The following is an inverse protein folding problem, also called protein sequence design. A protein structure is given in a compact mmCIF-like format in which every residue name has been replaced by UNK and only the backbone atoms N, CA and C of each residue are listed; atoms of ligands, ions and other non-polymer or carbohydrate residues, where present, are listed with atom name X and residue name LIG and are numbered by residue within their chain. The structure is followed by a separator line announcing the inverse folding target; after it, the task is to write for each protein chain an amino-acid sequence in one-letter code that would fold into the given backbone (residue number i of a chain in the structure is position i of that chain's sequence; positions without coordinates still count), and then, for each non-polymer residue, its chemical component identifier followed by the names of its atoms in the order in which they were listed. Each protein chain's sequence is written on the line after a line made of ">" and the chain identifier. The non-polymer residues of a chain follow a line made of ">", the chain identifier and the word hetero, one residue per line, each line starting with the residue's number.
data_IF_741739327820
#
_entry.id   IF_741739327820
#
_cell.length_a   1.000
_cell.length_b   1.000
_cell.length_c   1.000
_cell.angle_alpha   90.00
_cell.angle_beta   90.00
_cell.angle_gamma   90.00
#
_symmetry.space_group_name_H-M   'P 1'
#
loop_
_entity.id
_entity.type
_entity.pdbx_description
1 polymer ?
#
# COMPACT_ATOMS: atom_id res chain seq x y z
N UNK A 1 -27.61 5.45 31.00
CA UNK A 1 -27.40 4.78 29.68
C UNK A 1 -27.54 5.07 28.77
N UNK A 2 -28.81 5.73 28.38
CA UNK A 2 -29.56 6.19 26.85
C UNK A 2 -28.90 7.36 27.03
N UNK A 3 -28.93 8.30 27.59
CA UNK A 3 -28.21 9.10 27.26
C UNK A 3 -26.86 9.45 26.70
N UNK A 4 -26.05 8.90 27.31
CA UNK A 4 -24.73 8.73 27.18
C UNK A 4 -24.49 8.00 25.94
N UNK A 5 -25.12 7.31 25.19
CA UNK A 5 -25.31 6.36 24.04
C UNK A 5 -25.54 7.51 22.92
N UNK A 6 -27.08 7.99 23.30
CA UNK A 6 -27.68 9.42 22.62
C UNK A 6 -26.54 10.37 22.29
N UNK A 7 -25.96 10.42 23.44
CA UNK A 7 -24.94 12.03 23.24
C UNK A 7 -23.55 11.22 21.98
N UNK A 8 -23.03 10.24 22.50
CA UNK A 8 -22.41 9.91 21.82
C UNK A 8 -22.22 9.33 20.10
N UNK A 9 -23.72 8.56 20.15
CA UNK A 9 -24.45 8.65 18.57
C UNK A 9 -24.18 9.85 17.89
N UNK A 10 -24.99 11.05 18.37
CA UNK A 10 -24.93 12.09 17.87
C UNK A 10 -23.78 12.74 17.60
N UNK A 11 -22.34 12.56 18.28
CA UNK A 11 -20.95 12.98 17.74
C UNK A 11 -20.41 12.29 16.66
N UNK A 12 -20.38 10.98 17.05
CA UNK A 12 -19.78 9.61 16.51
C UNK A 12 -20.13 9.56 14.62
N UNK A 13 -21.32 9.17 14.97
CA UNK A 13 -22.07 9.04 13.63
C UNK A 13 -21.65 10.23 12.50
N UNK A 14 -22.30 11.28 12.48
CA UNK A 14 -21.89 12.40 11.54
C UNK A 14 -20.43 12.24 11.29
N UNK A 15 -19.34 12.07 11.73
CA UNK A 15 -18.46 12.10 11.63
C UNK A 15 -17.60 11.02 11.12
N UNK A 16 -18.02 9.51 11.27
CA UNK A 16 -17.87 8.04 10.41
C UNK A 16 -18.77 8.18 9.07
N UNK A 17 -20.02 9.01 8.93
CA UNK A 17 -20.53 8.90 7.98
C UNK A 17 -19.84 10.07 6.79
N UNK A 18 -19.49 11.33 7.32
CA UNK A 18 -18.35 12.34 6.49
C UNK A 18 -16.96 11.54 5.83
N UNK A 19 -16.81 10.97 6.65
CA UNK A 19 -15.08 10.05 6.41
C UNK A 19 -15.60 9.02 5.57
N UNK A 20 -16.73 8.26 5.40
CA UNK A 20 -17.03 7.23 4.93
C UNK A 20 -17.41 7.66 3.67
N UNK A 21 -17.68 9.22 3.22
CA UNK A 21 -18.46 9.83 2.35
C UNK A 21 -17.30 10.59 1.27
N UNK A 22 -16.16 10.62 2.22
CA UNK A 22 -15.07 11.62 1.56
C UNK A 22 -14.47 10.81 0.25
N UNK A 23 -14.10 11.70 -0.96
CA UNK A 23 -13.71 10.82 -2.20
C UNK A 23 -12.78 10.36 -2.21
N UNK A 24 -11.36 11.03 -1.69
CA UNK A 24 -10.28 10.53 -1.64
C UNK A 24 -10.14 9.36 -0.81
N UNK A 25 -10.76 9.38 0.44
CA UNK A 25 -10.39 7.88 1.17
C UNK A 25 -11.35 6.81 0.67
N UNK A 26 -12.67 7.24 0.41
CA UNK A 26 -12.60 5.92 -0.53
C UNK A 26 -11.79 5.38 -1.85
N UNK A 27 -11.27 6.45 -2.65
CA UNK A 27 -10.29 6.13 -3.80
C UNK A 27 -9.05 5.50 -3.11
N UNK A 28 -8.93 5.86 -2.00
CA UNK A 28 -7.64 4.79 -0.97
C UNK A 28 -8.37 3.42 -1.15
N UNK A 29 -9.32 3.03 -0.34
CA UNK A 29 -10.06 1.73 0.14
C UNK A 29 -10.54 1.09 -1.10
N UNK A 30 -11.20 1.83 -2.20
CA UNK A 30 -11.47 0.74 -3.64
C UNK A 30 -10.02 0.58 -4.31
N UNK A 31 -9.21 1.62 -4.32
CA UNK A 31 -7.65 1.06 -4.56
C UNK A 31 -7.08 -0.27 -4.26
N UNK A 32 -7.23 0.00 -2.92
CA UNK A 32 -6.51 -1.31 -1.74
C UNK A 32 -7.37 -2.74 -2.40
N UNK A 33 -8.66 -2.51 -2.15
CA UNK A 33 -9.84 -3.43 -2.66
C UNK A 33 -8.89 -4.08 -3.96
N UNK A 34 -8.35 -3.41 -5.14
CA UNK A 34 -8.21 -4.40 -6.29
C UNK A 34 -6.99 -4.88 -6.07
N UNK A 35 -6.30 -4.46 -5.04
CA UNK A 35 -4.97 -4.83 -5.12
C UNK A 35 -4.91 -6.26 -4.30
N UNK A 36 -6.01 -6.66 -3.96
CA UNK A 36 -6.66 -7.65 -2.60
C UNK A 36 -6.11 -8.85 -3.54
N UNK A 37 -6.14 -9.23 -4.70
CA UNK A 37 -5.99 -10.74 -5.59
C UNK A 37 -4.11 -10.71 -5.05
N UNK A 38 -3.68 -9.76 -5.68
CA UNK A 38 -2.13 -9.57 -5.94
C UNK A 38 -1.47 -9.61 -4.50
N UNK A 39 -2.29 -9.47 -3.44
CA UNK A 39 -1.68 -9.54 -2.19
C UNK A 39 -2.10 -10.56 -1.71
N UNK A 40 -3.09 -11.19 -1.64
CA UNK A 40 -3.09 -12.63 -1.19
C UNK A 40 -2.28 -14.10 -2.45
N UNK A 41 -2.29 -13.14 -3.26
CA UNK A 41 -1.39 -14.44 -4.20
C UNK A 41 0.01 -14.69 -3.47
N UNK A 42 0.57 -13.31 -3.35
CA UNK A 42 1.70 -12.82 -2.64
C UNK A 42 1.77 -13.37 -1.20
N UNK A 43 1.40 -13.13 -0.27
CA UNK A 43 1.60 -13.56 1.15
C UNK A 43 1.49 -15.32 0.99
N UNK A 44 0.43 -15.79 0.05
CA UNK A 44 0.57 -17.05 0.38
C UNK A 44 1.58 -17.61 -0.20
N UNK A 45 2.63 -17.05 -1.23
CA UNK A 45 3.80 -17.63 -1.44
C UNK A 45 4.88 -17.20 -0.38
N UNK A 46 4.74 -16.16 0.62
CA UNK A 46 5.14 -16.03 1.98
C UNK A 46 5.44 -16.89 2.51
N UNK A 47 4.20 -17.08 3.00
CA UNK A 47 3.88 -18.70 3.78
C UNK A 47 4.25 -19.53 3.35
N UNK A 48 3.92 -20.08 2.10
CA UNK A 48 5.09 -21.20 1.22
C UNK A 48 5.93 -21.34 1.73
N UNK A 49 6.95 -20.32 1.33
CA UNK A 49 8.80 -19.89 1.77
C UNK A 49 9.35 -20.32 3.19
N UNK A 50 8.23 -19.64 4.00
CA UNK A 50 8.55 -19.23 5.34
C UNK A 50 8.30 -20.61 6.65
N UNK A 51 6.92 -20.87 6.28
CA UNK A 51 6.24 -21.72 6.86
C UNK A 51 6.61 -23.19 6.40
N UNK A 52 5.98 -23.33 5.08
CA UNK A 52 5.85 -25.08 4.37
C UNK A 52 7.42 -25.64 3.86
N UNK A 53 8.42 -24.41 3.43
CA UNK A 53 9.65 -25.02 3.15
C UNK A 53 10.97 -24.63 3.79
N UNK A 54 10.09 -24.41 5.37
CA UNK A 54 11.24 -23.71 6.31
C UNK A 54 11.70 -24.90 7.48
N UNK A 55 12.81 -25.38 7.37
CA UNK A 55 12.79 -26.59 8.41
C UNK A 55 14.23 -26.15 9.27
N UNK A 56 15.20 -24.87 9.25
CA UNK A 56 15.62 -24.96 9.87
C UNK A 56 15.26 -24.46 11.81
N UNK A 57 16.34 -24.26 12.39
CA UNK A 57 16.01 -23.82 13.60
C UNK A 57 15.31 -22.19 13.49
N UNK A 58 14.49 -22.43 14.73
CA UNK A 58 13.28 -21.64 14.75
C UNK A 58 11.76 -21.46 13.96
N UNK A 59 12.12 -22.67 12.73
CA UNK A 59 10.97 -22.79 12.00
C UNK A 59 9.57 -23.84 12.75
N UNK A 60 8.20 -23.73 11.74
CA UNK A 60 7.53 -24.23 12.29
C UNK A 60 7.58 -25.53 12.59
N UNK A 61 7.99 -26.29 11.54
CA UNK A 61 8.41 -28.10 11.55
C UNK A 61 9.71 -28.59 12.21
N UNK A 62 10.35 -27.42 12.80
CA UNK A 62 11.48 -27.29 13.97
C UNK A 62 10.93 -27.29 14.66
N UNK A 63 10.03 -26.75 15.39
CA UNK A 63 9.02 -26.46 16.65
C UNK A 63 8.74 -27.83 16.78
N UNK A 64 7.89 -28.72 15.57
CA UNK A 64 7.54 -29.81 16.03
C UNK A 64 8.11 -30.74 16.17
N UNK A 65 9.72 -30.61 16.15
CA UNK A 65 10.42 -32.20 16.59
C UNK A 65 10.79 -32.59 14.90
N UNK A 66 10.76 -32.18 13.72
CA UNK A 66 10.57 -32.32 12.40
C UNK A 66 12.21 -31.88 12.11
N UNK A 67 12.85 -33.08 11.83
CA UNK A 67 14.78 -32.69 11.13
C UNK A 67 14.92 -33.08 10.19
N UNK A 68 15.25 -32.65 9.52
CA UNK A 68 16.30 -32.74 8.03
C UNK A 68 17.41 -32.72 7.92
N UNK A 69 17.84 -33.26 7.39
CA UNK A 69 19.20 -33.29 6.92
C UNK A 69 19.67 -31.82 6.23
N UNK A 70 20.96 -31.28 6.22
CA UNK A 70 22.11 -30.21 5.59
C UNK A 70 21.11 -30.12 3.93
N UNK A 71 21.15 -31.26 3.31
CA UNK A 71 21.23 -31.34 1.94
C UNK A 71 19.59 -31.57 1.50
N UNK A 72 18.99 -31.86 2.27
CA UNK A 72 17.53 -31.86 2.07
C UNK A 72 17.00 -30.55 2.54
N UNK A 73 17.46 -29.46 3.23
CA UNK A 73 17.19 -28.47 3.55
C UNK A 73 17.28 -27.79 2.39
N UNK A 74 18.88 -27.78 1.80
CA UNK A 74 19.34 -26.78 0.71
C UNK A 74 18.46 -26.60 -0.64
N UNK A 75 18.27 -28.27 -0.35
CA UNK A 75 17.63 -28.60 -1.60
C UNK A 75 15.69 -27.73 -1.92
N UNK A 76 15.52 -27.56 -0.37
CA UNK A 76 13.90 -27.62 0.03
C UNK A 76 14.44 -25.24 0.33
N UNK A 77 15.24 -25.06 0.52
CA UNK A 77 15.51 -23.65 -0.01
C UNK A 77 15.77 -23.30 -1.10
N UNK A 78 16.31 -23.56 -2.41
CA UNK A 78 16.48 -23.61 -3.43
C UNK A 78 14.75 -23.36 -4.47
N UNK A 79 13.94 -24.31 -3.56
CA UNK A 79 12.18 -23.73 -4.17
C UNK A 79 11.96 -22.96 -3.70
N UNK A 80 12.07 -21.81 -2.27
CA UNK A 80 11.33 -20.68 -1.99
C UNK A 80 11.96 -19.48 -3.29
N UNK A 81 12.96 -19.79 -4.23
CA UNK A 81 12.92 -19.22 -5.32
C UNK A 81 11.76 -18.70 -6.03
N UNK A 82 11.09 -19.96 -6.04
CA UNK A 82 9.59 -19.62 -6.83
C UNK A 82 8.78 -18.82 -6.11
N UNK A 83 8.73 -18.48 -4.91
CA UNK A 83 8.06 -17.79 -3.75
C UNK A 83 8.49 -16.23 -3.85
N UNK A 84 9.99 -16.50 -4.10
CA UNK A 84 10.56 -15.34 -4.26
C UNK A 84 10.67 -14.29 -5.26
N UNK A 85 9.96 -15.05 -6.62
CA UNK A 85 9.50 -14.36 -7.81
C UNK A 85 8.03 -13.77 -8.32
N UNK A 86 7.13 -14.81 -7.11
CA UNK A 86 5.94 -14.46 -7.30
C UNK A 86 5.98 -12.99 -6.12
N UNK A 87 6.54 -13.09 -4.79
CA UNK A 87 6.85 -11.75 -3.94
C UNK A 87 6.66 -10.17 -4.83
N UNK A 88 8.32 -10.90 -5.50
CA UNK A 88 8.73 -9.63 -6.47
C UNK A 88 7.84 -9.01 -7.62
N UNK A 89 6.53 -9.89 -8.07
CA UNK A 89 5.88 -9.78 -8.50
C UNK A 89 4.35 -9.45 -8.14
N UNK A 90 4.44 -9.35 -6.79
CA UNK A 90 3.09 -8.71 -5.94
C UNK A 90 3.73 -7.74 -5.15
N UNK A 91 3.71 -7.99 -3.69
CA UNK A 91 4.16 -7.67 -2.45
C UNK A 91 5.44 -6.50 -3.06
N UNK A 92 6.34 -7.21 -3.55
CA UNK A 92 7.59 -6.35 -4.16
C UNK A 92 7.49 -4.85 -4.93
N UNK A 93 6.82 -4.89 -5.48
CA UNK A 93 6.08 -3.56 -6.40
C UNK A 93 4.67 -2.92 -5.93
N UNK A 94 4.23 -3.17 -4.64
CA UNK A 94 3.43 -2.67 -3.98
C UNK A 94 2.88 -0.78 -3.87
N UNK A 95 3.96 -0.20 -3.72
CA UNK A 95 3.94 1.31 -4.01
C UNK A 95 3.99 1.85 -5.24
N UNK A 96 4.40 0.93 -6.48
CA UNK A 96 4.02 1.10 -8.24
C UNK A 96 2.56 0.77 -8.42
N UNK A 97 1.74 0.01 -8.00
CA UNK A 97 0.69 -0.63 -8.30
C UNK A 97 -0.34 -0.08 -7.27
N UNK A 98 -0.50 0.68 -6.20
CA UNK A 98 -1.14 1.38 -5.08
C UNK A 98 -1.35 2.65 -6.22
N UNK A 99 -0.41 3.54 -6.23
CA UNK A 99 -0.78 4.57 -7.68
C UNK A 99 -1.60 4.88 -8.58
N UNK A 100 -1.57 3.36 -9.52
CA UNK A 100 -2.58 3.16 -10.24
C UNK A 100 -3.87 3.08 -10.27
N UNK A 101 -4.17 1.95 -8.94
CA UNK A 101 -5.72 1.66 -8.75
C UNK A 101 -6.41 2.70 -7.76
N UNK A 102 -5.54 3.96 -6.94
CA UNK A 102 -6.29 4.85 -6.47
C UNK A 102 -6.28 5.90 -7.39
N UNK A 103 -5.24 6.37 -8.21
CA UNK A 103 -6.12 7.04 -9.41
C UNK A 103 -6.57 6.62 -10.03
N UNK A 104 -7.05 5.18 -10.41
CA UNK A 104 -8.57 4.54 -11.19
C UNK A 104 -9.28 5.18 -10.77
N UNK A 105 -9.38 4.13 -9.22
CA UNK A 105 -10.69 4.12 -8.23
C UNK A 105 -11.11 6.12 -8.22
N UNK A 106 -10.20 7.31 -7.76
CA UNK A 106 -10.31 8.46 -7.74
C UNK A 106 -11.46 9.05 -8.90
N UNK A 107 -10.38 8.77 -10.23
CA UNK A 107 -10.93 9.55 -11.70
C UNK A 107 -12.55 8.39 -12.28
N UNK A 108 -12.80 7.45 -11.68
CA UNK A 108 -13.70 7.01 -11.99
C UNK A 108 -14.78 7.69 -10.96
N UNK A 109 -14.75 7.66 -10.12
CA UNK A 109 -15.75 9.17 -8.52
C UNK A 109 -15.71 10.42 -9.83
N UNK A 110 -14.43 10.65 -9.87
CA UNK A 110 -14.66 12.31 -11.05
C UNK A 110 -15.79 11.94 -12.39
N UNK A 111 -15.83 10.77 -12.75
CA UNK A 111 -16.34 10.67 -13.56
C UNK A 111 -15.45 11.12 -15.13
N UNK A 112 -13.89 10.64 -15.10
CA UNK A 112 -13.06 11.27 -15.73
C UNK A 112 -12.50 9.90 -16.33
N UNK A 113 -11.80 9.19 -17.15
CA UNK A 113 -10.86 8.72 -17.97
C UNK A 113 -9.86 8.09 -16.95
N UNK A 114 -10.67 7.13 -15.82
CA UNK A 114 -9.91 6.22 -15.33
C UNK A 114 -8.64 5.18 -15.32
N UNK A 115 -8.56 4.51 -16.85
CA UNK A 115 -7.44 3.97 -16.92
C UNK A 115 -6.34 5.06 -17.39
N UNK A 116 -6.93 5.60 -17.99
CA UNK A 116 -5.47 7.13 -18.50
C UNK A 116 -5.04 7.46 -17.13
N UNK A 117 -5.80 7.99 -16.01
CA UNK A 117 -5.59 8.41 -14.59
C UNK A 117 -4.71 7.43 -14.32
N UNK A 118 -4.98 6.32 -13.90
CA UNK A 118 -4.32 5.17 -13.03
C UNK A 118 -3.20 4.99 -14.18
N UNK A 119 -2.90 5.18 -15.53
CA UNK A 119 -1.44 4.93 -15.80
C UNK A 119 -0.63 6.05 -15.48
N UNK A 120 -0.81 7.43 -16.00
CA UNK A 120 -0.54 8.48 -15.51
C UNK A 120 0.09 8.53 -14.16
N UNK A 121 -0.27 7.80 -12.95
CA UNK A 121 -0.33 7.90 -11.65
C UNK A 121 0.85 6.96 -11.82
N UNK A 122 1.28 5.99 -12.33
CA UNK A 122 2.03 4.65 -12.44
C UNK A 122 3.41 5.95 -13.11
N UNK A 123 3.31 6.21 -14.31
CA UNK A 123 4.13 7.03 -14.92
C UNK A 123 4.69 8.58 -13.89
N UNK A 124 3.76 8.81 -13.68
CA UNK A 124 4.58 10.24 -12.23
C UNK A 124 5.16 9.30 -11.10
N UNK A 125 4.63 7.63 -10.88
CA UNK A 125 5.53 7.60 -9.93
C UNK A 125 6.91 7.50 -10.06
N UNK A 126 6.83 7.13 -11.62
CA UNK A 126 8.16 6.49 -11.90
C UNK A 126 9.28 7.95 -11.83
N UNK A 127 8.61 8.84 -12.52
CA UNK A 127 8.97 10.13 -12.93
C UNK A 127 10.12 11.30 -11.70
N UNK A 128 9.44 10.57 -10.37
CA UNK A 128 10.03 11.15 -9.55
C UNK A 128 10.51 10.40 -8.73
N UNK A 129 10.38 8.62 -8.97
CA UNK A 129 11.72 7.73 -8.92
C UNK A 129 13.01 7.94 -9.16
N UNK A 130 14.14 7.69 -8.20
CA UNK A 130 15.44 8.11 -8.78
C UNK A 130 16.01 6.55 -9.63
N UNK A 131 16.55 6.71 -10.63
CA UNK A 131 17.17 5.43 -11.54
C UNK A 131 18.71 5.58 -11.51
N UNK A 132 18.69 5.32 -9.69
CA UNK A 132 20.66 4.89 -9.68
C UNK A 132 20.62 4.09 -8.68
N UNK A 133 21.16 2.72 -8.88
CA UNK A 133 21.76 2.09 -8.55
C UNK A 133 23.20 1.89 -7.86
N UNK A 134 23.80 2.57 -6.76
CA UNK A 134 25.17 2.86 -6.84
C UNK A 134 25.90 3.53 -8.51
N UNK A 135 26.10 3.15 -9.15
CA UNK A 135 26.68 3.48 -10.71
C UNK A 135 26.26 2.92 -11.75
N UNK A 136 24.97 2.54 -11.38
CA UNK A 136 24.01 1.79 -12.59
C UNK A 136 22.66 2.33 -12.64
N UNK A 137 22.21 2.65 -13.81
CA UNK A 137 21.19 3.56 -14.32
C UNK A 137 20.02 2.52 -14.10
N UNK A 138 19.63 2.35 -13.00
CA UNK A 138 18.68 1.31 -12.41
C UNK A 138 17.38 1.87 -11.47
N UNK A 139 16.19 0.72 -11.51
CA UNK A 139 15.15 1.31 -10.07
C UNK A 139 15.84 0.44 -8.83
N UNK A 140 15.92 0.95 -8.29
CA UNK A 140 16.45 -0.03 -6.49
C UNK A 140 14.69 -0.13 -6.51
N UNK A 141 14.50 -1.80 -5.91
CA UNK A 141 13.72 -2.24 -5.13
C UNK A 141 13.00 -2.11 -4.48
N UNK A 142 14.24 -1.58 -3.18
CA UNK A 142 13.71 -0.63 -2.22
C UNK A 142 12.88 0.87 -2.64
N UNK A 143 12.47 0.92 -3.66
CA UNK A 143 11.22 2.27 -3.75
C UNK A 143 9.95 1.97 -4.38
N UNK A 144 10.47 0.53 -5.09
CA UNK A 144 8.87 -0.41 -5.39
C UNK A 144 7.83 -1.15 -3.97
N UNK A 145 8.59 -1.35 -3.26
CA UNK A 145 8.45 -2.67 -1.84
C UNK A 145 7.39 -1.42 -1.03
N UNK A 146 6.95 -1.60 -0.09
CA UNK A 146 6.29 -1.70 0.77
C UNK A 146 6.11 -0.62 1.24
N UNK A 147 7.42 -0.47 1.37
CA UNK A 147 8.35 1.53 2.56
C UNK A 147 7.45 2.89 1.97
N UNK A 148 7.14 2.45 0.54
CA UNK A 148 6.89 3.67 -0.51
C UNK A 148 5.69 3.78 -0.53
N UNK A 149 4.49 3.14 -0.15
CA UNK A 149 3.21 3.06 -0.21
C UNK A 149 2.37 4.30 -0.51
N UNK A 150 2.79 4.93 1.18
CA UNK A 150 2.26 6.40 1.03
C UNK A 150 2.57 7.27 0.00
N UNK A 151 3.90 7.09 -0.68
CA UNK A 151 4.05 8.09 -2.06
C UNK A 151 3.52 7.22 -3.20
N UNK A 152 3.03 6.51 -2.92
CA UNK A 152 1.87 5.68 -4.16
C UNK A 152 0.87 6.50 -4.31
N UNK A 153 0.26 6.70 -2.81
CA UNK A 153 -1.35 6.84 -2.37
C UNK A 153 -1.12 8.36 -3.07
N UNK A 154 -0.07 9.38 -2.14
CA UNK A 154 -0.23 10.00 -2.49
C UNK A 154 -0.24 10.60 -3.86
N UNK A 155 0.80 10.58 -4.74
CA UNK A 155 0.49 9.82 -5.90
C UNK A 155 -0.30 10.02 -6.71
N UNK A 156 -0.80 8.92 -6.57
CA UNK A 156 -2.70 8.61 -7.55
C UNK A 156 -3.18 9.36 -6.84
N UNK A 157 -3.39 10.22 -5.80
CA UNK A 157 -4.47 11.10 -5.48
C UNK A 157 -4.26 12.45 -6.47
N UNK A 158 -2.84 12.53 -6.33
CA UNK A 158 -2.33 13.95 -6.52
C UNK A 158 -2.97 14.16 -8.42
N UNK A 159 -2.26 13.03 -9.24
CA UNK A 159 -2.40 13.03 -10.26
C UNK A 159 -3.75 13.05 -10.94
N UNK A 160 -4.81 12.00 -10.48
CA UNK A 160 -6.73 11.89 -10.38
C UNK A 160 -6.81 13.56 -10.43
N UNK A 161 -6.48 13.72 -9.55
CA UNK A 161 -7.01 15.11 -9.10
C UNK A 161 -7.10 16.01 -10.17
N UNK A 162 -5.30 16.47 -10.99
CA UNK A 162 -4.62 17.08 -11.78
C UNK A 162 -4.96 16.63 -13.39
N UNK A 163 -5.63 14.99 -13.65
CA UNK A 163 -6.14 14.80 -14.61
C UNK A 163 -7.61 15.38 -14.61
N UNK A 164 -8.48 14.79 -13.71
CA UNK A 164 -9.76 15.55 -13.59
C UNK A 164 -9.92 17.06 -14.01
N UNK A 165 -9.24 17.61 -13.28
CA UNK A 165 -8.54 19.82 -13.25
C UNK A 165 -8.77 19.71 -15.05
N UNK A 166 -7.44 19.44 -15.30
CA UNK A 166 -7.21 19.53 -16.93
C UNK A 166 -8.21 18.98 -18.26
N UNK A 167 -8.83 17.86 -17.36
CA UNK A 167 -10.08 17.46 -18.13
C UNK A 167 -10.85 18.33 -17.96
N UNK A 168 -11.38 18.77 -17.14
CA UNK A 168 -13.10 19.11 -16.94
C UNK A 168 -12.79 20.78 -17.80
N UNK A 169 -11.45 21.22 -18.12
CA UNK A 169 -11.42 22.72 -18.34
C UNK A 169 -11.15 22.29 -20.00
N UNK A 170 -11.54 20.84 -20.98
CA UNK A 170 -11.40 20.44 -21.91
C UNK A 170 -9.91 20.99 -22.70
N UNK A 171 -9.08 21.12 -22.08
CA UNK A 171 -7.63 21.01 -22.32
C UNK A 171 -7.03 19.45 -22.64
N UNK A 172 -7.92 19.07 -24.34
CA UNK A 172 -7.99 17.78 -24.56
C UNK A 172 -7.62 17.91 -26.12
N UNK A 173 -7.45 17.14 -26.80
CA UNK A 173 -7.53 16.93 -27.89
C UNK A 173 -8.68 16.28 -28.15
N UNK A 174 -9.27 16.63 -29.36
CA UNK A 174 -10.82 16.08 -29.18
C UNK A 174 -10.39 15.75 -31.40
N UNK A 175 -10.78 14.21 -31.17
CA UNK A 175 -11.16 14.06 -32.32
C UNK A 175 -12.37 13.80 -33.24
N UNK A 176 -12.31 13.85 -34.52
CA UNK A 176 -14.01 13.46 -34.90
C UNK A 176 -14.83 12.08 -34.34
N UNK A 177 -16.05 12.24 -34.30
CA UNK A 177 -16.70 11.01 -34.13
C UNK A 177 -16.45 9.83 -35.16
N UNK A 178 -15.72 10.17 -35.98
CA UNK A 178 -15.16 9.09 -37.06
C UNK A 178 -13.85 8.33 -36.72
N UNK A 179 -13.73 8.29 -35.47
CA UNK A 179 -12.05 8.17 -35.46
C UNK A 179 -12.13 6.88 -33.89
N UNK A 180 -11.93 5.95 -33.91
CA UNK A 180 -11.97 4.96 -33.07
C UNK A 180 -12.11 5.14 -31.25
N UNK A 181 -12.94 4.81 -30.69
CA UNK A 181 -12.79 5.72 -29.35
C UNK A 181 -11.40 4.99 -28.64
N UNK A 182 -10.75 3.93 -28.55
CA UNK A 182 -9.97 3.71 -28.23
C UNK A 182 -8.66 4.46 -28.46
N UNK A 183 -8.30 5.19 -29.75
CA UNK A 183 -7.39 6.24 -30.19
C UNK A 183 -8.16 7.77 -29.94
N UNK A 184 -9.18 7.87 -29.60
CA UNK A 184 -9.71 9.05 -29.23
C UNK A 184 -9.29 9.22 -27.83
N UNK A 185 -9.52 8.53 -26.99
CA UNK A 185 -9.14 8.14 -25.44
C UNK A 185 -7.86 8.49 -25.12
N UNK A 186 -6.87 7.99 -26.16
CA UNK A 186 -5.02 8.49 -26.12
C UNK A 186 -5.08 9.68 -26.10
N UNK A 187 -5.96 10.04 -27.01
CA UNK A 187 -5.14 11.67 -27.71
C UNK A 187 -6.15 12.78 -26.48
N UNK A 188 -7.22 12.40 -25.72
CA UNK A 188 -8.02 12.97 -25.16
C UNK A 188 -6.54 12.94 -23.83
N UNK A 189 -5.79 11.83 -23.38
CA UNK A 189 -5.03 11.82 -22.34
C UNK A 189 -3.53 12.99 -23.04
N UNK A 190 -3.35 12.84 -23.77
CA UNK A 190 -2.25 13.65 -24.12
C UNK A 190 -1.50 14.78 -23.46
N UNK A 191 -2.82 15.77 -23.58
CA UNK A 191 -1.98 17.13 -22.78
C UNK A 191 -2.25 16.94 -21.65
N UNK A 192 -3.01 16.74 -20.79
CA UNK A 192 -3.12 15.84 -19.35
C UNK A 192 -1.62 15.25 -18.85
N UNK A 193 -1.30 14.36 -19.34
CA UNK A 193 -0.09 13.50 -19.26
C UNK A 193 0.96 14.71 -19.54
N UNK A 194 1.05 15.12 -20.62
CA UNK A 194 2.42 16.00 -20.89
C UNK A 194 2.46 16.91 -19.81
N UNK A 195 1.61 17.84 -19.47
CA UNK A 195 1.49 18.64 -17.51
C UNK A 195 1.79 18.12 -16.98
N UNK A 196 1.02 17.01 -16.88
CA UNK A 196 1.36 15.97 -14.98
C UNK A 196 2.72 15.58 -15.06
N UNK A 197 2.98 14.98 -15.85
CA UNK A 197 4.41 14.35 -16.46
C UNK A 197 5.55 15.66 -15.93
N UNK A 198 5.53 16.62 -17.00
CA UNK A 198 6.42 18.11 -16.71
C UNK A 198 6.56 18.38 -15.31
N UNK A 199 5.49 18.42 -14.71
CA UNK A 199 5.58 18.93 -13.16
C UNK A 199 5.77 17.96 -12.22
N UNK A 200 5.60 16.55 -12.37
CA UNK A 200 6.01 15.79 -11.52
C UNK A 200 7.77 15.96 -12.25
N UNK A 201 8.24 15.74 -13.19
CA UNK A 201 9.72 15.88 -13.46
C UNK A 201 10.11 17.10 -12.79
N UNK A 202 9.74 18.02 -12.90
CA UNK A 202 10.31 19.86 -12.33
C UNK A 202 10.64 19.27 -11.10
N UNK A 203 9.27 18.74 -10.24
CA UNK A 203 10.07 18.36 -8.80
C UNK A 203 10.63 17.60 -8.43
N UNK A 204 10.52 16.35 -9.36
CA UNK A 204 12.10 15.66 -9.36
C UNK A 204 13.44 15.98 -9.55
N UNK A 205 13.77 17.02 -10.77
CA UNK A 205 14.79 17.75 -10.40
C UNK A 205 15.43 18.94 -9.64
N UNK A 206 13.85 18.97 -9.13
CA UNK A 206 14.21 20.53 -8.29
C UNK A 206 14.61 19.76 -7.29
N UNK A 207 14.44 18.36 -6.55
CA UNK A 207 14.54 17.60 -5.42
C UNK A 207 16.24 17.42 -5.55
N UNK A 208 16.12 16.75 -6.87
CA UNK A 208 17.64 16.18 -6.78
C UNK A 208 19.04 17.02 -6.78
N UNK A 209 18.60 18.23 -7.22
CA UNK A 209 19.55 19.28 -7.33
C UNK A 209 19.64 19.74 -5.44
N UNK A 210 18.69 19.46 -4.38
CA UNK A 210 18.98 19.25 -3.47
C UNK A 210 19.27 18.19 -2.37
N UNK A 211 20.01 17.11 -3.69
CA UNK A 211 20.49 15.95 -2.69
C UNK A 211 19.24 15.52 -2.27
N UNK A 212 18.14 15.26 -2.69
CA UNK A 212 16.61 14.44 -2.16
C UNK A 212 15.78 13.86 -3.65
N UNK A 213 14.91 13.20 -3.10
CA UNK A 213 13.99 12.75 -4.29
C UNK A 213 12.49 12.29 -3.35
N UNK A 214 11.63 12.50 -4.08
CA UNK A 214 10.21 12.66 -3.45
C UNK A 214 9.89 11.57 -2.79
N UNK A 215 10.25 10.20 -2.58
CA UNK A 215 10.35 9.25 -1.73
C UNK A 215 10.71 9.43 -0.83
N UNK A 216 11.87 10.19 -0.65
CA UNK A 216 12.80 10.34 0.58
C UNK A 216 12.18 11.55 1.56
N UNK A 217 11.64 12.15 0.91
CA UNK A 217 10.98 13.28 1.23
C UNK A 217 9.80 12.97 2.00
N UNK A 218 9.21 12.24 1.49
CA UNK A 218 7.97 11.68 2.00
C UNK A 218 8.25 10.54 3.46
N UNK A 219 8.95 9.38 2.92
CA UNK A 219 10.02 9.03 3.91
C UNK A 219 10.19 9.57 5.48
N UNK A 220 11.00 11.04 5.22
CA UNK A 220 11.37 11.95 6.32
C UNK A 220 10.28 12.61 6.63
N UNK A 221 9.21 12.98 6.23
CA UNK A 221 8.16 13.67 6.68
C UNK A 221 7.17 13.11 7.10
N UNK A 222 6.53 11.94 6.78
CA UNK A 222 5.53 11.44 6.83
C UNK A 222 5.41 9.67 7.59
N UNK A 223 6.40 9.08 6.65
CA UNK A 223 6.25 7.84 7.12
C UNK A 223 7.48 7.15 8.16
N UNK A 224 8.04 8.29 8.59
CA UNK A 224 9.48 7.97 9.68
C UNK A 224 8.59 8.24 11.17
N UNK A 225 8.08 9.57 11.17
CA UNK A 225 7.14 10.47 11.82
C UNK A 225 6.01 9.25 12.30
N UNK A 226 5.05 8.94 11.39
CA UNK A 226 4.20 8.27 11.74
C UNK A 226 4.33 6.71 12.44
N UNK A 227 5.55 6.04 11.76
CA UNK A 227 5.89 4.83 12.52
C UNK A 227 6.24 4.54 14.04
N UNK A 228 7.01 5.84 14.35
CA UNK A 228 7.59 6.33 15.67
C UNK A 228 5.86 6.28 16.68
N UNK A 229 4.63 6.85 15.93
CA UNK A 229 3.37 6.24 16.39
C UNK A 229 2.68 5.67 16.56
N UNK A 230 3.49 4.62 16.41
CA UNK A 230 3.17 2.82 15.85
C UNK A 230 1.81 1.91 17.05
N UNK A 231 2.14 2.48 18.13
CA UNK A 231 1.16 2.06 19.81
C UNK A 231 -0.22 3.00 19.09
N UNK A 232 0.41 4.31 18.95
CA UNK A 232 -0.79 5.38 19.33
C UNK A 232 -1.74 4.69 18.14
N UNK A 233 -1.54 4.64 16.77
CA UNK A 233 -2.06 4.30 15.59
C UNK A 233 -2.97 2.85 15.83
N UNK A 234 -2.24 1.59 16.33
CA UNK A 234 -2.69 0.37 16.84
C UNK A 234 -3.78 0.70 17.69
N UNK A 235 -3.55 1.38 19.16
CA UNK A 235 -4.69 1.33 19.81
C UNK A 235 -6.18 2.06 19.83
N UNK A 236 -5.71 3.07 18.59
CA UNK A 236 -6.79 3.70 17.91
C UNK A 236 -7.43 2.94 17.47
N UNK A 237 -6.88 2.09 16.83
CA UNK A 237 -7.70 1.01 15.71
C UNK A 237 -8.58 -0.14 16.71
N UNK A 238 -7.64 -0.78 17.02
CA UNK A 238 -8.24 -1.62 18.64
C UNK A 238 -9.14 -0.91 19.29
N UNK A 239 -9.46 0.11 19.73
CA UNK A 239 -10.61 0.87 20.45
C UNK A 239 -12.17 1.46 19.44
N UNK A 240 -11.63 1.78 18.00
CA UNK A 240 -12.35 2.58 17.26
C UNK A 240 -13.09 1.23 16.68
N UNK A 241 -12.45 0.18 16.12
CA UNK A 241 -12.95 -0.95 15.37
C UNK A 241 -13.99 -1.44 16.00
N UNK A 242 -14.05 -1.69 17.59
CA UNK A 242 -15.38 -2.41 18.00
C UNK A 242 -16.40 -1.12 18.51
N UNK A 243 -15.60 0.23 18.58
CA UNK A 243 -17.07 0.63 19.15
C UNK A 243 -17.25 1.45 17.70
N UNK A 244 -17.60 1.25 16.89
CA UNK A 244 -17.90 1.78 15.47
C UNK A 244 -18.96 0.98 15.22
N UNK A 245 -18.49 -0.44 15.24
CA UNK A 245 -19.89 -2.24 15.36
C UNK A 245 -20.79 -1.89 16.51
N UNK A 246 -20.41 -0.70 17.38
CA UNK A 246 -21.27 -1.22 18.56
C UNK A 246 -22.70 -0.33 18.21
N UNK A 247 -21.81 1.05 17.65
CA UNK A 247 -23.02 2.07 16.42
C UNK A 247 -23.93 1.22 15.20
N UNK A 248 -23.04 0.40 15.00
CA UNK A 248 -23.56 -0.64 13.58
C UNK A 248 -22.98 -0.19 12.37
N UNK A 249 -22.13 0.69 12.24
CA UNK A 249 -21.03 0.81 11.36
C UNK A 249 -20.24 -0.49 11.16
N UNK A 250 -19.44 -0.95 10.26
CA UNK A 250 -18.59 -1.53 10.23
C UNK A 250 -17.01 -0.86 10.08
N UNK A 251 -16.35 -1.25 11.55
CA UNK A 251 -15.32 -0.49 12.16
C UNK A 251 -13.77 -0.87 11.19
N UNK A 252 -14.01 -2.40 10.92
CA UNK A 252 -12.71 -2.06 10.02
C UNK A 252 -12.96 -1.60 8.47
N UNK A 253 -13.97 -1.28 7.83
CA UNK A 253 -14.70 -0.64 6.30
C UNK A 253 -14.26 0.72 6.41
N UNK A 254 -14.50 1.44 8.23
CA UNK A 254 -14.86 2.70 8.33
C UNK A 254 -13.17 3.43 8.53
N UNK A 255 -12.24 2.39 8.68
CA UNK A 255 -10.91 2.78 9.34
C UNK A 255 -10.29 1.87 8.25
N UNK A 256 -10.66 1.80 7.11
CA UNK A 256 -9.57 1.02 5.74
C UNK A 256 -8.52 2.26 5.30
N UNK A 257 -8.65 3.57 5.62
CA UNK A 257 -7.73 4.21 5.04
C UNK A 257 -6.54 4.47 6.10
N UNK A 258 -6.90 3.87 7.37
CA UNK A 258 -5.73 3.94 8.51
C UNK A 258 -4.82 2.19 8.44
N UNK A 259 -5.83 1.62 7.90
CA UNK A 259 -5.43 0.40 8.03
C UNK A 259 -4.47 0.40 6.17
N UNK A 260 -4.77 0.34 5.36
CA UNK A 260 -4.23 0.78 4.02
C UNK A 260 -3.51 1.63 3.76
N UNK A 261 -3.64 2.88 4.59
CA UNK A 261 -2.45 4.07 4.40
C UNK A 261 -1.37 4.13 5.55
N UNK A 262 -1.31 2.95 6.37
CA UNK A 262 -0.41 2.99 7.40
C UNK A 262 -0.04 1.43 8.20
N UNK A 263 -1.19 0.65 8.47
CA UNK A 263 -0.84 -0.80 9.11
C UNK A 263 -0.07 -1.87 7.74
N UNK A 264 -0.96 -1.44 6.61
CA UNK A 264 -0.54 -2.26 5.53
C UNK A 264 0.70 -2.01 5.34
N UNK A 265 1.46 -0.68 5.28
CA UNK A 265 3.07 -0.86 4.93
C UNK A 265 3.30 -0.99 5.67
N UNK A 266 3.62 -1.05 6.85
CA UNK A 266 4.16 -1.58 7.69
C UNK A 266 3.81 -2.97 7.64
N UNK A 267 3.03 -3.78 8.19
CA UNK A 267 3.50 -4.95 7.71
C UNK A 267 3.78 -5.66 6.37
N UNK A 268 3.77 -5.12 5.37
CA UNK A 268 5.08 -5.24 4.01
C UNK A 268 6.39 -5.28 4.44
N UNK A 269 6.72 -3.68 5.08
CA UNK A 269 7.81 -3.68 5.68
C UNK A 269 8.76 -4.78 6.67
N UNK A 270 7.56 -5.30 7.31
CA UNK A 270 8.20 -6.60 8.10
C UNK A 270 8.55 -7.53 7.51
N UNK A 271 7.69 -7.91 6.16
CA UNK A 271 7.73 -8.64 5.37
C UNK A 271 9.13 -8.84 4.47
N UNK A 272 9.24 -7.44 4.30
CA UNK A 272 10.40 -7.60 3.44
C UNK A 272 11.22 -7.74 3.55
N UNK A 273 11.67 -7.31 5.24
CA UNK A 273 13.05 -7.19 6.22
C UNK A 273 12.97 -8.96 6.62
N UNK A 274 11.90 -9.62 6.73
CA UNK A 274 12.20 -10.73 7.23
C UNK A 274 12.15 -11.84 6.11
N UNK A 275 11.84 -11.12 4.63
CA UNK A 275 12.49 -12.07 3.62
C UNK A 275 14.28 -11.88 3.63
N UNK A 276 14.42 -10.66 3.83
CA UNK A 276 15.47 -10.46 3.36
C UNK A 276 16.74 -11.16 4.40
N UNK A 277 16.53 -10.88 5.66
CA UNK A 277 17.32 -11.67 6.62
C UNK A 277 17.10 -13.37 7.13
N UNK A 278 15.68 -13.25 6.64
CA UNK A 278 15.42 -15.07 6.85
C UNK A 278 14.86 -15.54 8.11
N UNK A 279 15.17 -14.69 9.23
CA UNK A 279 14.91 -14.56 10.67
C UNK A 279 14.81 -13.23 11.09
N UNK A 280 13.64 -13.16 12.74
CA UNK A 280 13.97 -11.98 13.07
C UNK A 280 15.19 -11.79 14.04
N UNK A 281 15.95 -12.71 14.46
CA UNK A 281 16.99 -12.73 15.33
C UNK A 281 18.19 -11.84 14.58
N UNK A 282 18.00 -12.50 13.14
CA UNK A 282 19.19 -12.00 12.01
C UNK A 282 18.91 -10.69 11.67
N UNK A 283 17.71 -10.24 11.37
CA UNK A 283 17.52 -8.78 11.04
C UNK A 283 17.98 -8.05 12.62
N UNK A 284 17.48 -8.29 13.18
CA UNK A 284 17.53 -7.37 15.18
C UNK A 284 19.30 -7.36 14.78
N UNK A 285 20.31 -8.55 14.48
CA UNK A 285 21.55 -8.49 14.84
C UNK A 285 21.86 -7.32 14.30
N UNK A 286 21.15 -7.58 12.83
CA UNK A 286 21.67 -6.03 11.76
C UNK A 286 21.14 -4.97 11.91
N UNK A 287 20.33 -4.68 12.82
CA UNK A 287 20.04 -3.13 13.47
C UNK A 287 18.59 -2.56 12.57
N UNK A 288 17.88 -4.01 12.00
CA UNK A 288 16.36 -3.99 11.70
C UNK A 288 15.61 -4.12 12.82
N UNK A 289 14.08 -3.05 12.50
CA UNK A 289 13.00 -2.81 13.28
C UNK A 289 11.71 -3.41 12.52
N UNK A 290 11.10 -4.06 13.76
CA UNK A 290 9.54 -4.35 13.17
C UNK A 290 8.58 -3.44 13.72
N UNK A 291 7.62 -2.81 12.76
CA UNK A 291 6.68 -2.79 13.46
C UNK A 291 5.81 -3.59 13.74
N UNK A 292 5.53 -3.23 15.52
CA UNK A 292 4.73 -4.50 16.14
C UNK A 292 2.94 -3.94 15.94
N UNK A 293 2.51 -3.21 15.25
CA UNK A 293 1.12 -2.42 15.19
C UNK A 293 1.02 -2.47 13.96
N UNK A 294 1.60 -3.37 13.11
CA UNK A 294 1.04 -3.90 11.56
C UNK A 294 -0.22 -4.84 11.63
N UNK A 295 -1.09 -5.00 10.08
CA UNK A 295 -2.04 -5.29 10.31
C UNK A 295 -2.75 -6.61 10.62
N UNK A 296 -1.46 -7.76 10.54
CA UNK A 296 -1.63 -9.31 10.85
C UNK A 296 -1.35 -9.61 12.44
N UNK A 297 -0.54 -8.12 13.35
CA UNK A 297 -0.81 -8.73 14.40
C UNK A 297 -1.96 -8.41 15.39
N UNK A 298 -2.66 -6.85 14.68
CA UNK A 298 -3.94 -6.94 15.21
C UNK A 298 -5.09 -8.27 14.72
N UNK A 299 -5.06 -8.92 13.76
CA UNK A 299 -5.96 -9.73 13.05
C UNK A 299 -5.79 -11.31 14.10
N UNK A 300 -3.86 -11.38 14.32
CA UNK A 300 -3.82 -12.64 15.13
C UNK A 300 -3.82 -12.89 16.28
N UNK A 301 -3.84 -11.56 16.96
CA UNK A 301 -3.97 -11.63 18.46
C UNK A 301 -5.22 -10.89 19.05
N UNK A 302 -5.58 -9.76 18.45
CA UNK A 302 -6.71 -9.28 19.13
C UNK A 302 -8.29 -9.08 18.72
N UNK A 303 -8.31 -9.40 17.35
CA UNK A 303 -9.68 -9.36 16.66
C UNK A 303 -9.66 -10.56 16.29
N UNK A 304 -9.46 -12.23 17.62
CA UNK A 304 -9.82 -13.20 17.38
C UNK A 304 -11.08 -13.39 17.12
N UNK A 305 -11.21 -13.99 15.33
CA UNK A 305 -13.06 -14.36 14.99
C UNK A 305 -13.82 -12.79 14.71
N UNK A 306 -12.97 -11.64 14.09
CA UNK A 306 -13.69 -10.60 13.67
C UNK A 306 -13.09 -9.10 14.00
N UNK A 307 -13.80 -8.65 15.23
CA UNK A 307 -13.69 -7.28 15.42
C UNK A 307 -13.65 -7.18 17.00
N UNK A 308 -13.44 -8.30 17.56
CA UNK A 308 -12.71 -8.53 18.86
C UNK A 308 -12.21 -9.77 18.73
N UNK A 309 -12.47 -10.09 19.97
CA UNK A 309 -11.92 -11.71 20.64
C UNK A 309 -13.41 -12.87 20.64
N UNK A 310 -14.20 -12.24 19.16
CA UNK A 310 -15.47 -13.47 18.84
C UNK A 310 -15.45 -14.54 19.30
N UNK A 311 -14.15 -15.16 18.92
CA UNK A 311 -13.92 -16.49 19.40
C UNK A 311 -12.90 -16.94 20.59
N UNK A 312 -13.01 -15.88 21.40
CA UNK A 312 -12.62 -16.14 23.36
C UNK A 312 -10.97 -15.53 23.36
#
# INVERSE_FOLDING_TARGET
>A
MSNVIASLEKVLLPFAVKIGKQPHVNAIKNGFIRLMPLTLAGAMFVLINNVFLSFGEGSFFYSMGIRLDASTIETLNGLKGIGGNVYNGTLGIMSLMAPFFIGMALAEERKVDALAAGLLSVAAFMTVTPYSVGEAYAVGANWLGGANIISGIIIGLVVAEMFTFIVRRNWVIKLPDSVPASVSRSFSALIPGFIILSIMGIIAWALSNYGSNFHQIIMDTISTPLASLGSVVGWAYVIFVPLLWFFGIHGSLALTALDSGIMTPWALENISIYQQYGSVDAALEAGKTFHIWAKPMLDSYIFLGGSGATLG
#
